data_IF_915790096859
#
_entry.id   IF_915790096859
#
_cell.length_a   1.000
_cell.length_b   1.000
_cell.length_c   1.000
_cell.angle_alpha   90.00
_cell.angle_beta   90.00
_cell.angle_gamma   90.00
#
_symmetry.space_group_name_H-M   'P 1'
#
loop_
_entity.id
_entity.type
_entity.pdbx_description
1 polymer ?
#
# COMPACT_ATOMS: atom_id res chain seq x y z
N UNK A 1 -8.14 -5.95 70.03
CA UNK A 1 -6.47 -4.60 69.72
C UNK A 1 -6.54 -3.82 68.86
N UNK A 2 -6.54 -2.37 69.28
CA UNK A 2 -6.80 -0.72 69.06
C UNK A 2 -5.93 -0.71 68.26
N UNK A 3 -6.91 -0.09 66.51
CA UNK A 3 -5.83 0.94 65.70
C UNK A 3 -5.17 2.14 66.19
N UNK A 4 -4.21 2.63 65.66
CA UNK A 4 -3.86 4.04 66.27
C UNK A 4 -4.84 4.94 65.87
N UNK A 5 -4.90 6.02 66.20
CA UNK A 5 -5.44 7.33 65.30
C UNK A 5 -5.41 8.23 64.70
N UNK A 6 -5.72 8.60 63.57
CA UNK A 6 -5.37 9.06 62.17
C UNK A 6 -4.95 10.42 62.24
N UNK A 7 -3.53 10.86 62.29
CA UNK A 7 -2.62 11.93 62.53
C UNK A 7 -3.89 13.19 61.63
N UNK A 8 -4.60 14.40 61.81
CA UNK A 8 -5.07 15.13 60.96
C UNK A 8 -4.04 16.42 60.61
N UNK A 9 -3.94 16.19 59.05
CA UNK A 9 -2.78 17.13 58.58
C UNK A 9 -3.36 18.52 58.45
N UNK A 10 -2.84 19.25 59.65
CA UNK A 10 -2.61 20.48 59.44
C UNK A 10 -1.95 21.08 58.40
N UNK A 11 -2.83 22.06 57.65
CA UNK A 11 -2.08 22.68 56.62
C UNK A 11 -1.75 23.84 57.50
N UNK A 12 -0.29 23.82 57.25
CA UNK A 12 0.60 24.97 57.48
C UNK A 12 0.93 26.19 56.73
N UNK A 13 0.32 27.81 57.30
CA UNK A 13 0.64 28.79 56.61
C UNK A 13 1.37 29.19 55.80
N UNK A 14 2.19 29.54 54.19
CA UNK A 14 3.20 29.68 53.89
C UNK A 14 3.46 30.75 54.60
N UNK A 15 3.22 31.50 55.12
CA UNK A 15 3.82 33.13 56.15
C UNK A 15 4.45 32.66 56.88
N UNK A 16 4.41 31.32 57.51
CA UNK A 16 5.23 31.07 58.95
C UNK A 16 6.42 30.46 58.60
N UNK A 17 6.99 29.74 57.11
CA UNK A 17 7.69 29.17 57.19
C UNK A 17 8.99 30.04 56.67
N UNK A 18 10.30 29.53 56.72
CA UNK A 18 11.15 30.37 56.71
C UNK A 18 11.94 30.28 55.31
N UNK A 19 12.16 31.60 54.62
CA UNK A 19 12.59 31.53 52.86
C UNK A 19 13.64 30.50 52.57
N UNK A 20 14.57 30.09 53.50
CA UNK A 20 14.96 28.55 52.65
C UNK A 20 14.25 27.68 52.61
N UNK A 21 13.35 27.06 53.59
CA UNK A 21 12.44 25.93 53.33
C UNK A 21 10.92 26.02 52.30
N UNK A 22 10.79 28.01 52.13
CA UNK A 22 9.58 27.81 50.83
C UNK A 22 10.84 27.82 49.53
N UNK A 23 12.04 28.18 49.41
CA UNK A 23 12.95 27.82 48.13
C UNK A 23 13.11 26.19 47.92
N UNK A 24 12.73 25.35 49.32
CA UNK A 24 13.24 24.02 49.40
C UNK A 24 12.21 23.14 48.55
N UNK A 25 11.07 23.87 48.91
CA UNK A 25 9.38 23.06 48.78
C UNK A 25 9.13 23.46 47.26
N UNK A 26 9.86 24.57 46.48
CA UNK A 26 9.94 25.12 45.17
C UNK A 26 10.42 24.22 44.12
N UNK A 27 11.78 23.87 44.79
CA UNK A 27 12.99 22.94 44.03
C UNK A 27 12.43 21.99 44.17
N UNK A 28 11.28 21.47 44.75
CA UNK A 28 11.03 19.67 44.93
C UNK A 28 9.74 19.77 44.49
N UNK A 29 8.58 20.99 44.49
CA UNK A 29 7.73 20.97 43.14
C UNK A 29 8.14 20.74 41.58
N UNK A 30 9.07 21.48 41.72
CA UNK A 30 9.73 21.53 39.91
C UNK A 30 10.66 20.66 40.22
N UNK A 31 11.26 19.87 40.35
CA UNK A 31 11.71 18.33 40.40
C UNK A 31 10.85 17.56 40.42
N UNK A 32 9.67 17.26 41.13
CA UNK A 32 8.71 16.24 40.93
C UNK A 32 7.87 16.58 39.68
N UNK A 33 7.58 17.93 39.15
CA UNK A 33 7.13 17.86 37.92
C UNK A 33 7.64 17.84 36.93
N UNK A 34 9.10 17.56 36.78
CA UNK A 34 10.20 17.41 35.79
C UNK A 34 9.92 15.60 35.96
N UNK A 35 9.93 15.30 37.20
CA UNK A 35 9.90 13.93 37.19
C UNK A 35 8.66 12.93 36.05
N UNK A 36 7.90 13.41 36.69
CA UNK A 36 6.49 13.50 35.95
C UNK A 36 6.73 13.45 34.34
N UNK A 37 6.97 14.79 33.99
CA UNK A 37 7.26 14.71 32.93
C UNK A 37 8.10 13.71 31.63
N UNK A 38 9.04 13.54 32.78
CA UNK A 38 10.12 12.72 31.98
C UNK A 38 9.44 11.47 31.99
N UNK A 39 8.85 10.60 32.95
CA UNK A 39 8.00 9.38 33.13
C UNK A 39 7.00 9.74 31.86
N UNK A 40 5.70 10.67 31.63
CA UNK A 40 5.60 10.53 30.11
C UNK A 40 6.14 10.94 29.27
N UNK A 41 7.14 11.66 28.73
CA UNK A 41 7.59 11.18 27.84
C UNK A 41 8.24 9.75 27.53
N UNK A 42 8.77 9.12 28.63
CA UNK A 42 9.60 7.85 28.24
C UNK A 42 8.14 7.12 27.78
N UNK A 43 7.61 6.86 28.23
CA UNK A 43 5.82 5.96 28.50
C UNK A 43 5.23 6.56 26.97
N UNK A 44 5.61 7.74 26.10
CA UNK A 44 4.99 8.23 24.95
C UNK A 44 6.15 7.33 23.93
N UNK A 45 7.67 7.49 24.50
CA UNK A 45 8.84 6.83 23.48
C UNK A 45 8.45 5.37 22.91
N UNK A 46 8.11 4.78 24.29
CA UNK A 46 7.82 3.01 24.68
C UNK A 46 6.60 2.92 23.62
N UNK A 47 5.77 3.95 23.63
CA UNK A 47 4.39 3.46 22.90
C UNK A 47 4.93 3.48 21.11
N UNK A 48 5.44 4.89 21.04
CA UNK A 48 6.22 4.95 19.51
C UNK A 48 6.75 3.66 18.98
N UNK A 49 7.72 3.27 20.23
CA UNK A 49 8.50 1.79 19.96
C UNK A 49 7.36 0.56 19.79
N UNK A 50 6.57 0.58 20.90
CA UNK A 50 5.86 -0.96 20.38
C UNK A 50 5.24 -0.86 19.02
N UNK A 51 3.81 0.50 18.79
CA UNK A 51 3.56 0.55 17.60
C UNK A 51 4.82 0.52 16.19
N UNK A 52 5.95 1.12 16.56
CA UNK A 52 7.06 1.00 15.23
C UNK A 52 7.52 -0.63 15.04
N UNK A 53 7.68 -1.63 16.04
CA UNK A 53 7.61 -2.95 16.09
C UNK A 53 6.89 -3.38 15.94
N UNK A 54 5.65 -3.24 16.23
CA UNK A 54 3.97 -3.74 15.94
C UNK A 54 4.17 -3.76 14.03
N UNK A 55 4.45 -2.57 13.60
CA UNK A 55 4.33 -1.84 12.30
C UNK A 55 5.34 -2.78 11.20
N UNK A 56 6.86 -3.49 12.23
CA UNK A 56 7.69 -4.12 11.45
C UNK A 56 7.42 -5.17 11.35
N UNK A 57 6.62 -6.06 12.31
CA UNK A 57 6.43 -7.34 12.36
C UNK A 57 5.27 -7.61 11.60
N UNK A 58 4.30 -6.88 11.68
CA UNK A 58 3.24 -7.11 10.42
C UNK A 58 4.27 -7.10 9.05
N UNK A 59 4.46 -5.74 8.95
CA UNK A 59 5.53 -5.93 7.61
C UNK A 59 6.35 -7.33 7.19
N UNK A 60 6.86 -7.98 7.89
CA UNK A 60 7.90 -9.45 8.14
C UNK A 60 6.91 -10.42 8.19
N UNK A 61 6.55 -10.16 8.50
CA UNK A 61 4.76 -11.49 8.64
C UNK A 61 4.33 -11.51 6.79
N UNK A 62 3.76 -10.50 6.69
CA UNK A 62 3.55 -10.70 5.36
C UNK A 62 4.39 -10.65 4.06
N UNK A 63 5.87 -10.16 4.33
CA UNK A 63 6.99 -10.71 3.52
C UNK A 63 7.15 -12.20 3.79
N UNK A 64 6.98 -12.82 4.80
CA UNK A 64 6.85 -14.20 5.03
C UNK A 64 6.10 -15.12 4.74
N UNK A 65 5.36 -14.36 4.14
CA UNK A 65 4.09 -14.86 3.75
C UNK A 65 3.89 -14.95 2.12
N UNK A 66 5.21 -14.37 1.68
CA UNK A 66 5.05 -14.41 -0.18
C UNK A 66 6.25 -15.59 -0.51
N UNK A 67 5.83 -16.76 -0.70
CA UNK A 67 6.83 -18.21 -1.07
C UNK A 67 5.46 -19.00 -0.81
N UNK A 68 6.10 -19.89 -2.07
CA UNK A 68 5.22 -21.27 -1.88
C UNK A 68 5.39 -21.88 -0.60
N UNK A 69 6.43 -21.89 0.33
CA UNK A 69 6.04 -22.43 1.96
C UNK A 69 5.22 -21.86 2.21
N UNK A 70 4.78 -20.56 2.47
CA UNK A 70 3.60 -19.81 3.41
C UNK A 70 2.25 -20.39 2.62
N UNK A 71 2.09 -20.64 1.14
CA UNK A 71 1.16 -21.04 0.66
C UNK A 71 0.67 -22.47 1.28
N UNK A 72 1.36 -23.06 1.11
CA UNK A 72 1.23 -24.49 1.75
C UNK A 72 0.81 -24.56 3.34
N UNK A 73 1.55 -23.73 3.70
CA UNK A 73 1.07 -23.44 5.30
C UNK A 73 -0.17 -22.80 5.38
N UNK A 74 -0.73 -22.14 4.73
CA UNK A 74 -2.00 -21.50 4.54
C UNK A 74 -3.12 -22.82 4.06
N UNK A 75 -2.59 -23.65 3.03
CA UNK A 75 -3.60 -24.74 2.36
C UNK A 75 -3.55 -25.56 3.66
N UNK A 76 -2.17 -25.94 4.53
CA UNK A 76 -2.55 -27.11 5.88
C UNK A 76 -3.28 -26.13 6.91
N UNK A 77 -3.36 -25.21 7.16
CA UNK A 77 -4.39 -24.94 7.51
C UNK A 77 -5.72 -24.67 7.61
N UNK A 78 -6.09 -24.28 6.22
CA UNK A 78 -7.37 -24.59 5.69
C UNK A 78 -7.73 -25.72 5.76
N UNK A 79 -6.99 -26.50 5.47
CA UNK A 79 -7.09 -28.43 6.23
C UNK A 79 -7.99 -28.36 7.25
N UNK A 80 -6.65 -27.93 8.13
CA UNK A 80 -7.21 -28.41 9.69
C UNK A 80 -8.20 -27.80 9.85
N UNK A 81 -8.88 -26.21 9.49
CA UNK A 81 -10.17 -25.60 10.14
C UNK A 81 -11.32 -26.32 9.35
N UNK A 82 -10.92 -26.89 8.43
CA UNK A 82 -11.96 -27.43 8.23
C UNK A 82 -12.30 -28.60 8.30
N UNK A 83 -11.18 -29.70 8.82
CA UNK A 83 -11.25 -31.16 9.53
C UNK A 83 -11.95 -30.45 11.01
N UNK A 84 -11.77 -29.48 11.47
CA UNK A 84 -12.68 -28.61 12.97
C UNK A 84 -13.98 -28.42 12.82
N UNK A 85 -14.13 -27.88 11.64
CA UNK A 85 -15.63 -27.80 10.98
C UNK A 85 -16.52 -28.98 10.87
N UNK A 86 -15.59 -30.56 10.19
CA UNK A 86 -16.30 -31.30 10.39
C UNK A 86 -16.28 -32.12 11.63
N UNK A 87 -15.35 -32.14 12.76
CA UNK A 87 -15.52 -32.35 14.05
C UNK A 87 -17.15 -31.78 14.62
N UNK A 88 -17.22 -30.60 14.22
CA UNK A 88 -18.27 -29.77 14.91
C UNK A 88 -19.71 -30.25 14.58
N UNK A 89 -19.71 -30.73 13.36
CA UNK A 89 -20.63 -31.22 12.46
C UNK A 89 -20.93 -32.54 13.17
N UNK A 90 -19.96 -33.47 13.47
CA UNK A 90 -19.92 -34.50 14.22
C UNK A 90 -20.44 -34.57 15.21
N UNK A 91 -20.06 -33.70 16.43
CA UNK A 91 -20.62 -33.55 17.89
C UNK A 91 -21.72 -33.28 17.96
N UNK A 92 -22.11 -32.54 16.67
CA UNK A 92 -23.97 -31.61 16.49
C UNK A 92 -23.59 -30.24 17.73
N UNK A 93 -22.82 -29.52 17.19
CA UNK A 93 -22.16 -28.24 17.55
C UNK A 93 -23.70 -27.63 17.60
N UNK A 94 -24.06 -26.83 18.42
CA UNK A 94 -24.81 -25.57 17.58
C UNK A 94 -24.89 -25.01 16.50
N UNK A 95 -25.90 -24.65 15.84
CA UNK A 95 -25.68 -24.07 14.53
C UNK A 95 -25.18 -22.23 15.14
N UNK A 96 -24.85 -21.77 16.00
CA UNK A 96 -24.48 -20.34 15.83
C UNK A 96 -22.89 -20.62 16.18
N UNK A 97 -22.49 -21.89 16.98
CA UNK A 97 -20.96 -22.00 17.04
C UNK A 97 -20.57 -22.84 15.65
N UNK A 98 -21.02 -22.91 14.69
CA UNK A 98 -20.88 -23.68 13.79
C UNK A 98 -20.61 -22.17 12.59
N UNK A 99 -21.58 -21.39 12.65
CA UNK A 99 -21.50 -20.41 11.86
C UNK A 99 -20.24 -19.37 12.50
N UNK A 100 -19.96 -19.56 13.66
CA UNK A 100 -18.83 -18.34 14.40
C UNK A 100 -17.51 -19.03 13.67
N UNK A 101 -17.36 -20.30 13.41
CA UNK A 101 -16.55 -20.97 13.20
C UNK A 101 -16.34 -21.02 11.02
N UNK A 102 -17.72 -21.07 10.60
CA UNK A 102 -17.59 -20.43 9.17
C UNK A 102 -17.80 -19.11 8.86
N UNK A 103 -17.70 -18.06 9.70
CA UNK A 103 -17.30 -16.73 9.45
C UNK A 103 -15.65 -16.47 9.43
N UNK A 104 -15.47 -17.09 10.98
CA UNK A 104 -13.73 -17.23 10.84
C UNK A 104 -12.80 -17.88 10.33
N UNK A 105 -13.29 -19.24 9.27
CA UNK A 105 -12.71 -19.31 8.17
C UNK A 105 -13.21 -18.37 6.60
N UNK A 106 -14.54 -17.89 6.71
CA UNK A 106 -14.32 -16.54 5.60
C UNK A 106 -13.53 -15.45 5.61
N UNK A 107 -13.55 -14.83 6.64
CA UNK A 107 -12.02 -13.99 7.02
C UNK A 107 -10.83 -14.31 6.99
N UNK A 108 -10.45 -15.50 7.30
CA UNK A 108 -9.19 -15.91 6.77
C UNK A 108 -9.29 -16.25 5.26
N UNK A 109 -9.83 -17.36 4.75
CA UNK A 109 -9.48 -17.94 3.61
C UNK A 109 -10.59 -17.52 2.40
N UNK A 110 -11.51 -16.34 2.68
CA UNK A 110 -12.06 -16.20 1.21
C UNK A 110 -11.42 -15.18 0.56
N UNK A 111 -11.51 -14.86 -0.67
CA UNK A 111 -10.61 -14.30 -1.33
C UNK A 111 -11.52 -12.57 -0.52
N UNK A 112 -12.71 -12.48 -0.36
CA UNK A 112 -12.87 -10.80 0.32
C UNK A 112 -12.69 -11.04 1.68
N UNK A 113 -12.62 -11.85 2.20
CA UNK A 113 -12.09 -12.26 3.77
C UNK A 113 -10.72 -10.99 4.09
N UNK A 114 -11.18 -10.42 5.55
CA UNK A 114 -10.40 -9.51 6.06
C UNK A 114 -9.09 -9.90 5.74
N UNK A 115 -8.16 -10.63 5.73
CA UNK A 115 -7.11 -11.35 6.20
C UNK A 115 -6.05 -11.23 4.23
N UNK A 116 -6.94 -11.65 3.28
CA UNK A 116 -6.74 -11.78 2.18
C UNK A 116 -7.00 -9.84 1.68
N UNK A 117 -8.07 -9.14 2.13
CA UNK A 117 -8.05 -7.91 1.69
C UNK A 117 -6.99 -7.08 2.45
N UNK A 118 -6.35 -6.93 3.55
CA UNK A 118 -5.43 -6.62 4.37
C UNK A 118 -4.25 -7.01 3.45
N UNK A 119 -4.22 -7.90 2.87
CA UNK A 119 -2.57 -8.45 2.57
C UNK A 119 -3.02 -7.47 0.72
N UNK A 120 -4.06 -7.41 0.09
CA UNK A 120 -4.08 -6.37 -1.31
C UNK A 120 -3.76 -5.60 -0.74
N UNK A 121 -4.04 -4.93 0.34
CA UNK A 121 -3.99 -3.18 0.34
C UNK A 121 -2.68 -2.74 1.00
N UNK A 122 -1.79 -4.37 1.66
CA UNK A 122 -0.78 -3.58 2.15
C UNK A 122 -0.15 -3.85 0.77
N UNK A 123 -0.05 -4.51 -0.15
CA UNK A 123 0.80 -4.27 -1.62
C UNK A 123 0.30 -3.23 -2.51
N UNK A 124 -0.76 -2.77 -2.68
CA UNK A 124 -0.63 -1.63 -3.20
C UNK A 124 -0.93 -0.63 -2.81
N UNK A 125 -0.36 -0.59 -0.90
CA UNK A 125 -0.01 0.59 -0.63
C UNK A 125 1.45 1.21 -0.61
N UNK A 126 2.31 -0.29 -1.03
CA UNK A 126 3.71 -0.97 -1.46
C UNK A 126 3.88 -0.42 -2.63
N UNK A 127 2.67 -0.59 -3.49
CA UNK A 127 3.19 -0.33 -4.92
C UNK A 127 3.52 0.93 -4.91
N UNK A 128 2.06 2.25 -4.41
CA UNK A 128 2.40 3.39 -4.26
C UNK A 128 3.51 4.22 -3.66
N UNK A 129 3.42 3.60 -2.74
CA UNK A 129 5.05 4.07 -2.14
C UNK A 129 5.99 3.90 -3.08
N UNK A 130 6.45 3.01 -4.22
CA UNK A 130 7.14 2.34 -4.67
C UNK A 130 7.38 3.74 -6.17
N UNK A 131 6.13 3.52 -6.48
CA UNK A 131 5.61 4.88 -7.85
C UNK A 131 6.01 5.80 -7.24
N UNK A 132 5.97 6.58 -6.21
CA UNK A 132 6.52 8.35 -5.55
C UNK A 132 8.35 8.18 -6.07
N UNK A 133 8.03 9.49 -6.92
CA UNK A 133 8.92 9.40 -7.13
C UNK A 133 10.20 10.04 -5.86
N UNK A 134 11.40 9.59 -5.81
CA UNK A 134 11.84 10.22 -4.56
C UNK A 134 13.03 12.00 -4.74
N UNK A 135 12.83 12.24 -3.32
CA UNK A 135 12.99 13.78 -3.42
C UNK A 135 14.22 13.95 -4.27
N UNK A 136 15.17 13.50 -4.77
CA UNK A 136 16.05 14.20 -5.75
C UNK A 136 15.32 14.08 -6.92
N UNK A 137 14.57 13.03 -7.18
CA UNK A 137 14.28 13.05 -8.75
C UNK A 137 12.57 14.43 -8.81
N UNK A 138 12.23 14.51 -7.49
CA UNK A 138 10.88 15.34 -7.83
C UNK A 138 11.58 17.14 -7.38
N UNK A 139 12.54 16.80 -6.85
CA UNK A 139 13.61 18.45 -6.86
C UNK A 139 14.39 18.46 -8.33
N UNK A 140 15.04 17.33 -8.88
CA UNK A 140 14.96 17.51 -10.73
C UNK A 140 14.13 18.26 -11.13
N UNK A 141 12.56 17.15 -11.21
CA UNK A 141 11.82 17.31 -12.32
C UNK A 141 11.37 18.85 -12.01
N UNK A 142 10.88 19.53 -10.90
CA UNK A 142 10.29 20.75 -10.42
C UNK A 142 11.15 21.82 -10.77
N UNK A 143 12.81 21.79 -10.61
CA UNK A 143 13.67 22.38 -11.00
C UNK A 143 13.41 22.78 -12.22
N UNK A 144 13.45 22.05 -13.54
CA UNK A 144 13.84 21.71 -15.17
C UNK A 144 11.79 22.59 -15.39
N UNK A 145 10.84 22.02 -14.46
CA UNK A 145 9.65 23.06 -14.71
C UNK A 145 9.59 24.16 -14.61
N UNK A 146 10.02 24.83 -12.98
CA UNK A 146 9.66 26.31 -12.89
C UNK A 146 10.92 27.16 -13.86
N UNK A 147 11.37 26.52 -14.95
CA UNK A 147 12.27 27.70 -16.16
C UNK A 147 11.49 28.31 -16.39
N UNK A 148 10.03 27.89 -17.12
CA UNK A 148 9.16 28.36 -18.13
C UNK A 148 8.48 29.70 -17.59
N UNK A 149 8.12 29.43 -16.66
CA UNK A 149 6.99 30.61 -15.79
C UNK A 149 7.86 32.07 -15.93
N UNK A 150 9.06 31.89 -16.20
CA UNK A 150 10.02 33.31 -15.82
C UNK A 150 9.86 33.80 -17.34
N UNK A 151 9.82 32.73 -18.86
CA UNK A 151 10.44 33.51 -19.74
C UNK A 151 8.36 33.63 -20.63
N UNK A 152 7.20 33.39 -20.25
CA UNK A 152 5.94 33.35 -20.17
C UNK A 152 6.06 35.15 -20.35
N UNK A 153 6.68 35.73 -19.26
CA UNK A 153 6.46 37.58 -19.25
C UNK A 153 7.39 38.26 -19.78
N UNK A 154 8.08 37.88 -21.19
CA UNK A 154 8.39 38.74 -21.64
C UNK A 154 7.70 39.44 -22.11
N UNK A 155 7.55 41.22 -21.95
CA UNK A 155 6.66 41.98 -22.85
C UNK A 155 6.77 41.62 -24.51
N UNK A 156 5.69 41.69 -25.28
CA UNK A 156 6.19 41.52 -26.67
C UNK A 156 5.04 43.33 -26.16
N UNK A 157 6.27 44.09 -27.11
CA UNK A 157 6.08 45.55 -27.38
C UNK A 157 6.58 46.25 -28.02
N UNK A 158 6.49 46.26 -29.49
CA UNK A 158 6.44 48.00 -30.17
C UNK A 158 8.09 48.26 -29.97
N UNK A 159 8.38 48.78 -31.33
CA UNK A 159 9.36 49.90 -31.72
C UNK A 159 8.56 51.29 -31.27
N UNK A 160 8.66 51.91 -31.24
CA UNK A 160 8.52 53.33 -30.50
C UNK A 160 9.21 54.33 -30.36
N UNK A 161 10.55 55.30 -30.46
CA UNK A 161 11.33 56.29 -30.28
C UNK A 161 9.95 57.06 -29.50
N UNK A 162 11.21 57.82 -28.22
CA UNK A 162 10.89 59.32 -27.96
C UNK A 162 10.51 59.11 -26.60
N UNK A 163 12.16 60.29 -26.08
CA UNK A 163 12.00 61.09 -25.04
C UNK A 163 11.23 60.88 -23.24
N UNK A 164 12.68 60.79 -22.58
CA UNK A 164 12.58 61.40 -21.18
C UNK A 164 12.00 61.20 -20.23
N UNK A 165 12.76 60.63 -18.91
CA UNK A 165 13.38 60.69 -17.94
C UNK A 165 11.67 60.49 -16.55
N UNK A 166 11.84 59.76 -15.94
CA UNK A 166 12.38 59.97 -14.34
C UNK A 166 12.24 58.29 -13.14
N UNK A 167 12.72 58.59 -12.64
CA UNK A 167 13.36 57.01 -11.84
C UNK A 167 12.41 57.04 -10.29
N UNK A 168 11.46 55.91 -10.64
CA UNK A 168 11.13 55.67 -9.21
C UNK A 168 11.36 53.95 -9.26
N UNK A 169 12.41 53.49 -8.58
CA UNK A 169 12.85 52.58 -7.79
C UNK A 169 11.79 51.83 -7.39
N UNK A 170 10.95 50.85 -7.99
CA UNK A 170 9.97 49.87 -8.27
C UNK A 170 11.25 48.23 -7.77
N UNK A 171 11.88 48.15 -6.91
CA UNK A 171 12.86 46.92 -7.01
C UNK A 171 11.14 45.88 -6.15
N UNK A 172 10.91 45.02 -7.42
CA UNK A 172 10.20 43.79 -7.35
C UNK A 172 11.45 43.19 -7.26
N UNK A 173 12.02 42.19 -6.17
CA UNK A 173 12.74 41.22 -6.57
C UNK A 173 12.42 40.24 -7.16
N UNK A 174 12.85 40.15 -8.36
CA UNK A 174 12.03 38.72 -9.13
C UNK A 174 13.21 38.05 -8.09
N UNK A 175 11.91 36.81 -7.90
CA UNK A 175 12.31 35.54 -7.26
C UNK A 175 12.85 34.53 -8.34
N UNK A 176 14.19 34.89 -7.89
CA UNK A 176 15.08 33.80 -8.81
C UNK A 176 14.33 32.53 -9.16
N UNK A 177 14.07 31.86 -10.09
CA UNK A 177 13.52 30.20 -10.37
C UNK A 177 14.50 29.67 -9.46
N UNK A 178 13.95 28.58 -8.71
CA UNK A 178 14.69 27.46 -8.66
C UNK A 178 15.76 27.05 -9.69
N UNK A 179 15.61 26.97 -10.86
CA UNK A 179 16.31 26.67 -11.67
C UNK A 179 17.64 27.51 -11.86
N UNK A 180 17.05 28.90 -11.60
CA UNK A 180 18.24 29.65 -12.21
C UNK A 180 19.35 29.67 -11.16
N UNK A 181 19.01 29.35 -9.67
CA UNK A 181 19.72 29.15 -8.74
C UNK A 181 20.27 27.88 -8.71
N UNK A 182 19.96 27.23 -9.09
CA UNK A 182 20.57 25.47 -9.77
C UNK A 182 21.51 25.55 -11.09
N UNK A 183 21.65 27.00 -11.70
CA UNK A 183 22.04 26.49 -13.10
C UNK A 183 23.01 27.43 -12.43
N UNK A 184 22.87 28.89 -12.02
CA UNK A 184 23.97 29.51 -10.87
C UNK A 184 25.46 28.82 -9.81
N UNK A 185 24.13 27.94 -9.62
CA UNK A 185 25.75 26.92 -8.79
C UNK A 185 26.71 25.80 -9.01
N UNK A 186 26.07 25.34 -10.28
CA UNK A 186 26.28 24.07 -11.12
C UNK A 186 26.98 24.60 -12.15
N UNK A 187 27.03 25.91 -12.09
CA UNK A 187 28.13 26.36 -13.66
C UNK A 187 27.60 26.00 -15.38
N UNK A 188 26.34 25.92 -15.53
CA UNK A 188 25.93 25.30 -16.79
C UNK A 188 25.96 26.01 -17.78
N UNK A 189 26.81 25.64 -18.94
CA UNK A 189 26.95 25.98 -19.77
C UNK A 189 25.71 26.50 -21.00
N UNK A 190 25.86 27.21 -21.77
CA UNK A 190 24.18 27.31 -22.82
C UNK A 190 23.98 26.03 -23.92
N UNK A 191 25.27 25.58 -23.92
CA UNK A 191 24.45 24.03 -24.69
C UNK A 191 23.89 22.72 -24.14
N UNK A 192 24.40 22.99 -22.71
CA UNK A 192 23.82 21.78 -21.49
C UNK A 192 22.67 22.72 -20.97
N UNK A 193 22.09 23.83 -20.98
CA UNK A 193 20.63 24.65 -20.92
C UNK A 193 19.97 24.17 -22.10
N UNK A 194 20.05 24.11 -23.56
CA UNK A 194 19.65 23.39 -24.11
C UNK A 194 19.18 22.09 -24.37
N UNK A 195 20.23 21.27 -23.75
CA UNK A 195 20.09 20.22 -23.75
C UNK A 195 19.15 19.58 -22.55
N UNK A 196 18.86 20.70 -21.46
CA UNK A 196 18.27 20.30 -20.51
C UNK A 196 16.59 20.60 -20.93
N UNK A 197 16.87 21.51 -21.10
CA UNK A 197 15.33 22.20 -22.26
C UNK A 197 14.58 21.08 -22.67
N UNK A 198 15.29 20.74 -23.55
CA UNK A 198 14.71 19.35 -24.79
C UNK A 198 14.47 18.46 -23.32
N UNK A 199 15.20 17.91 -22.12
CA UNK A 199 14.80 17.03 -21.39
C UNK A 199 13.47 16.99 -20.53
N UNK A 200 13.31 18.48 -20.44
CA UNK A 200 12.41 19.06 -19.43
C UNK A 200 10.48 18.27 -20.27
N UNK A 201 10.50 18.26 -21.76
CA UNK A 201 9.35 17.83 -22.11
C UNK A 201 9.30 16.08 -21.75
N UNK A 202 10.34 15.74 -21.71
CA UNK A 202 10.65 14.19 -21.28
C UNK A 202 10.04 14.34 -20.08
N UNK A 203 10.39 15.06 -18.82
CA UNK A 203 9.97 15.11 -17.89
C UNK A 203 8.27 15.44 -17.33
N UNK A 204 8.39 16.03 -17.88
CA UNK A 204 6.44 16.32 -18.28
C UNK A 204 5.94 15.40 -18.75
N UNK A 205 6.00 14.28 -19.43
CA UNK A 205 5.12 13.31 -20.06
C UNK A 205 5.53 12.01 -19.09
N UNK A 206 6.95 11.85 -18.13
CA UNK A 206 7.01 10.86 -16.93
C UNK A 206 6.37 11.59 -15.94
N UNK A 207 6.20 12.64 -16.19
CA UNK A 207 5.19 13.09 -14.59
C UNK A 207 3.58 13.04 -14.71
N UNK A 208 3.12 12.97 -16.06
CA UNK A 208 1.91 13.10 -16.32
C UNK A 208 1.84 11.12 -16.13
N UNK A 209 2.92 10.33 -16.96
CA UNK A 209 2.23 8.80 -16.99
C UNK A 209 2.42 8.09 -15.44
N UNK A 210 3.29 9.11 -14.74
CA UNK A 210 3.52 8.33 -12.90
C UNK A 210 1.97 9.42 -12.32
N UNK A 211 1.21 10.39 -12.42
CA UNK A 211 0.46 10.51 -11.87
C UNK A 211 -0.81 9.59 -12.77
N UNK A 212 -0.70 9.72 -13.80
CA UNK A 212 -1.83 8.68 -14.51
C UNK A 212 -1.57 7.03 -13.88
N UNK A 213 -0.29 6.72 -13.40
CA UNK A 213 -0.01 5.49 -12.65
C UNK A 213 -0.69 5.30 -11.49
N UNK A 214 -0.64 6.54 -10.29
CA UNK A 214 -1.16 6.45 -9.14
C UNK A 214 -2.50 6.83 -9.41
N UNK A 215 -3.43 7.04 -10.41
CA UNK A 215 -4.53 7.52 -10.40
C UNK A 215 -5.41 5.50 -10.77
N UNK A 216 -4.77 4.68 -11.55
CA UNK A 216 -4.69 3.48 -11.67
C UNK A 216 -5.05 2.72 -10.68
N UNK A 217 -3.94 2.99 -9.90
CA UNK A 217 -3.45 2.15 -8.49
C UNK A 217 -4.76 2.48 -7.75
N UNK A 218 -5.36 3.75 -7.53
CA UNK A 218 -6.48 4.22 -6.72
C UNK A 218 -7.72 4.00 -7.29
N UNK A 219 -8.18 3.69 -8.50
CA UNK A 219 -9.23 3.09 -9.07
C UNK A 219 -9.38 1.63 -8.95
N UNK A 220 -7.81 0.74 -8.71
CA UNK A 220 -7.86 -0.58 -8.51
C UNK A 220 -8.10 -0.86 -6.97
N UNK A 221 -7.54 0.03 -6.18
CA UNK A 221 -8.11 -0.04 -4.59
C UNK A 221 -9.73 0.31 -4.73
N UNK A 222 -10.04 1.19 -5.32
CA UNK A 222 -11.68 1.43 -5.25
C UNK A 222 -12.53 -0.15 -5.68
N UNK A 223 -12.18 -0.66 -6.79
CA UNK A 223 -12.89 -1.37 -7.29
C UNK A 223 -12.96 -2.92 -6.54
N UNK A 224 -11.56 -2.48 -5.98
CA UNK A 224 -11.34 -4.00 -5.28
C UNK A 224 -12.13 -4.05 -3.93
N UNK A 225 -12.27 -3.07 -3.30
CA UNK A 225 -13.09 -2.40 -2.27
C UNK A 225 -14.29 -2.83 -2.57
N UNK A 226 -14.90 -2.56 -3.46
CA UNK A 226 -16.73 -2.82 -3.94
C UNK A 226 -16.50 -4.29 -4.41
N UNK A 227 -15.90 -4.82 -4.78
CA UNK A 227 -16.14 -5.99 -5.55
C UNK A 227 -15.94 -6.92 -3.98
N UNK A 228 -15.27 -6.32 -3.14
CA UNK A 228 -15.49 -7.53 -1.97
C UNK A 228 -16.63 -7.32 -0.80
N UNK A 229 -17.23 -6.00 -0.74
CA UNK A 229 -18.21 -5.64 -0.24
C UNK A 229 -19.68 -6.59 -0.93
N UNK A 230 -19.31 -6.47 -2.20
CA UNK A 230 -20.29 -7.16 -3.12
C UNK A 230 -20.23 -8.53 -2.85
N UNK A 231 -19.30 -9.37 -3.03
CA UNK A 231 -19.18 -10.79 -2.49
C UNK A 231 -19.80 -11.20 -1.39
N UNK A 232 -19.36 -10.37 0.13
CA UNK A 232 -19.65 -10.34 1.16
C UNK A 232 -21.08 -10.35 1.03
N UNK A 233 -21.83 -9.53 0.75
CA UNK A 233 -23.05 -9.38 0.82
C UNK A 233 -24.19 -10.88 -0.01
N UNK A 234 -23.27 -11.04 -1.41
CA UNK A 234 -23.99 -12.25 -2.43
C UNK A 234 -23.71 -13.26 -0.97
N UNK A 235 -22.63 -13.46 -0.55
CA UNK A 235 -22.74 -14.53 0.46
C UNK A 235 -23.23 -14.57 1.60
N UNK A 236 -23.90 -13.83 2.18
CA UNK A 236 -24.88 -13.32 3.11
C UNK A 236 -25.93 -13.55 2.89
N UNK A 237 -26.50 -13.41 1.43
CA UNK A 237 -27.52 -13.48 1.18
C UNK A 237 -27.67 -14.52 1.12
N UNK A 238 -26.75 -15.62 0.17
CA UNK A 238 -27.01 -17.04 0.37
C UNK A 238 -27.04 -18.03 0.85
N UNK A 239 -26.46 -17.63 2.26
CA UNK A 239 -26.36 -18.06 3.33
C UNK A 239 -27.23 -17.69 4.37
N UNK A 240 -28.32 -17.18 4.57
CA UNK A 240 -29.51 -16.47 4.41
C UNK A 240 -30.47 -17.78 4.11
N UNK A 241 -30.24 -18.26 2.92
CA UNK A 241 -31.11 -19.28 2.64
C UNK A 241 -30.80 -20.87 2.93
N UNK A 242 -29.70 -21.26 3.59
CA UNK A 242 -28.99 -21.82 4.05
C UNK A 242 -29.00 -22.12 5.44
N UNK A 243 -29.13 -23.38 6.08
CA UNK A 243 -28.54 -23.58 7.84
C UNK A 243 -27.43 -23.67 8.00
N UNK A 244 -26.52 -23.51 8.88
CA UNK A 244 -25.15 -22.91 9.29
C UNK A 244 -24.27 -24.06 9.06
N UNK A 245 -25.39 -25.51 9.37
CA UNK A 245 -25.13 -26.85 9.12
C UNK A 245 -24.45 -27.15 7.99
N UNK A 246 -25.22 -26.74 7.04
CA UNK A 246 -25.69 -27.03 5.53
C UNK A 246 -24.47 -26.10 4.86
N UNK A 247 -24.32 -25.09 5.15
CA UNK A 247 -23.43 -23.98 4.59
C UNK A 247 -21.97 -24.53 5.41
N UNK A 248 -21.74 -25.23 6.47
CA UNK A 248 -20.29 -26.00 6.78
C UNK A 248 -20.18 -27.43 5.82
N UNK A 249 -20.85 -28.16 5.63
CA UNK A 249 -20.85 -29.37 4.78
C UNK A 249 -20.62 -28.63 3.25
N UNK A 250 -21.34 -27.58 2.53
CA UNK A 250 -20.77 -26.87 1.22
C UNK A 250 -19.00 -26.60 1.60
N UNK A 251 -18.62 -25.96 2.84
CA UNK A 251 -17.42 -25.68 2.86
C UNK A 251 -16.49 -27.35 2.46
N UNK A 252 -16.54 -27.87 3.72
CA UNK A 252 -16.25 -29.07 3.63
C UNK A 252 -16.17 -29.95 2.64
N UNK A 253 -17.23 -29.82 1.38
CA UNK A 253 -17.06 -30.39 0.12
C UNK A 253 -15.96 -29.47 -0.62
N UNK A 254 -15.99 -28.42 -0.74
CA UNK A 254 -15.23 -27.86 -1.80
C UNK A 254 -13.49 -27.84 -1.29
N UNK A 255 -13.33 -27.70 0.36
CA UNK A 255 -11.81 -28.03 0.56
C UNK A 255 -11.86 -29.35 0.34
N UNK A 256 -12.39 -30.55 0.31
CA UNK A 256 -11.96 -32.25 0.10
C UNK A 256 -11.98 -32.32 -1.43
N UNK A 257 -12.24 -31.38 -2.48
CA UNK A 257 -12.54 -31.79 -3.66
C UNK A 257 -12.27 -31.18 -4.84
N UNK A 258 -10.46 -30.05 -4.35
CA UNK A 258 -10.22 -29.63 -5.27
C UNK A 258 -10.00 -30.02 -7.01
N UNK A 259 -10.02 -30.69 -7.10
CA UNK A 259 -10.26 -31.07 -8.61
C UNK A 259 -11.48 -30.79 -9.21
N UNK A 260 -12.31 -31.51 -8.28
CA UNK A 260 -14.08 -30.96 -9.38
C UNK A 260 -13.82 -29.49 -9.45
N UNK A 261 -13.05 -28.69 -8.39
CA UNK A 261 -13.58 -27.25 -8.15
C UNK A 261 -12.28 -26.86 -9.83
N UNK A 262 -11.12 -27.10 -10.16
CA UNK A 262 -10.34 -26.75 -11.02
C UNK A 262 -11.15 -27.48 -12.84
N UNK A 263 -12.24 -28.20 -12.16
CA UNK A 263 -12.54 -28.88 -13.37
C UNK A 263 -14.20 -27.74 -13.24
N UNK A 264 -14.91 -27.47 -12.44
CA UNK A 264 -15.64 -26.66 -12.88
C UNK A 264 -15.35 -25.02 -12.94
N UNK A 265 -14.30 -24.44 -12.45
CA UNK A 265 -13.60 -23.43 -13.14
C UNK A 265 -13.47 -23.31 -14.62
N UNK A 266 -13.05 -24.80 -15.16
CA UNK A 266 -12.80 -24.89 -16.54
C UNK A 266 -14.05 -24.80 -17.25
N UNK A 267 -14.72 -25.50 -17.20
CA UNK A 267 -16.61 -25.14 -17.08
C UNK A 267 -17.01 -23.91 -17.43
N UNK A 268 -16.54 -23.28 -16.43
CA UNK A 268 -17.41 -21.77 -16.10
C UNK A 268 -16.81 -20.88 -16.97
N UNK A 269 -15.21 -21.24 -17.06
CA UNK A 269 -14.76 -20.01 -18.28
C UNK A 269 -14.93 -20.62 -19.09
N UNK A 270 -15.30 -21.73 -19.48
CA UNK A 270 -15.59 -21.58 -21.44
C UNK A 270 -16.93 -21.55 -21.23
N UNK A 271 -18.38 -21.41 -20.50
CA UNK A 271 -19.67 -20.79 -20.63
C UNK A 271 -19.33 -19.21 -20.47
N UNK A 272 -18.60 -18.76 -19.36
CA UNK A 272 -18.51 -16.95 -19.56
C UNK A 272 -17.55 -16.30 -20.47
N UNK A 273 -16.92 -17.31 -21.48
CA UNK A 273 -15.61 -16.77 -22.41
C UNK A 273 -16.90 -17.18 -23.55
N UNK A 274 -18.08 -17.61 -23.55
CA UNK A 274 -18.98 -17.80 -24.89
C UNK A 274 -19.88 -16.79 -24.95
N UNK A 275 -19.46 -15.34 -24.12
CA UNK A 275 -20.96 -14.41 -24.30
C UNK A 275 -20.57 -13.54 -25.71
N UNK A 276 -21.97 -12.68 -26.08
CA UNK A 276 -22.46 -12.70 -27.48
C UNK A 276 -20.90 -12.07 -27.94
N UNK A 277 -20.12 -11.74 -28.69
CA UNK A 277 -19.45 -11.01 -30.13
C UNK A 277 -19.24 -12.39 -31.01
N UNK A 278 -20.57 -12.90 -31.73
CA UNK A 278 -21.03 -13.70 -33.02
C UNK A 278 -21.78 -12.93 -33.98
N UNK A 279 -22.04 -11.99 -34.15
CA UNK A 279 -22.45 -11.34 -35.15
C UNK A 279 -21.16 -10.78 -36.11
N UNK A 280 -20.32 -11.19 -36.72
CA UNK A 280 -19.36 -10.25 -37.75
C UNK A 280 -18.68 -11.41 -38.17
N UNK A 281 -19.48 -12.53 -38.96
CA UNK A 281 -18.94 -13.59 -40.29
C UNK A 281 -19.73 -12.93 -41.09
N UNK A 282 -19.13 -12.07 -42.18
CA UNK A 282 -19.00 -11.66 -43.84
C UNK A 282 -17.58 -11.19 -44.23
N UNK A 283 -16.96 -11.62 -43.89
CA UNK A 283 -16.31 -11.51 -45.42
C UNK A 283 -15.31 -12.57 -45.68
N UNK A 284 -15.80 -13.58 -46.84
CA UNK A 284 -15.05 -14.56 -46.69
C UNK A 284 -13.81 -13.89 -48.25
N UNK A 285 -13.14 -14.70 -48.78
CA UNK A 285 -12.20 -14.49 -50.18
C UNK A 285 -10.73 -13.67 -49.99
N UNK A 286 -9.82 -13.67 -50.19
CA UNK A 286 -8.51 -14.57 -50.86
C UNK A 286 -7.86 -15.44 -50.06
N UNK A 287 -7.68 -16.62 -49.94
CA UNK A 287 -6.68 -17.94 -50.65
C UNK A 287 -5.30 -17.18 -51.22
N UNK A 288 -4.69 -18.33 -50.40
CA UNK A 288 -3.31 -18.78 -51.24
C UNK A 288 -2.01 -17.66 -51.10
N UNK A 289 -1.29 -18.35 -50.05
CA UNK A 289 0.18 -18.59 -50.37
C UNK A 289 1.02 -19.99 -49.90
N UNK A 290 1.72 -20.39 -50.70
CA UNK A 290 2.38 -21.90 -50.37
C UNK A 290 3.69 -21.46 -49.65
N UNK A 291 4.55 -22.18 -48.95
CA UNK A 291 5.48 -22.80 -48.81
C UNK A 291 6.14 -22.08 -48.02
N UNK A 292 7.57 -22.15 -47.04
CA UNK A 292 8.02 -23.40 -47.12
C UNK A 292 8.72 -24.34 -46.21
N UNK A 293 9.20 -25.59 -45.93
CA UNK A 293 9.70 -26.30 -45.22
C UNK A 293 11.07 -26.26 -45.79
N UNK A 294 11.99 -25.99 -44.57
CA UNK A 294 13.24 -26.20 -44.64
C UNK A 294 13.67 -27.46 -43.05
N UNK A 295 13.39 -28.48 -42.61
CA UNK A 295 14.23 -29.00 -42.65
C UNK A 295 15.22 -29.36 -41.44
N UNK A 296 14.40 -30.34 -40.72
CA UNK A 296 15.76 -30.62 -39.51
C UNK A 296 16.98 -31.23 -39.88
N UNK A 297 18.01 -30.93 -38.65
CA UNK A 297 19.33 -31.43 -38.22
C UNK A 297 19.79 -31.44 -37.24
N UNK A 298 19.81 -32.97 -37.33
CA UNK A 298 20.34 -33.91 -36.00
C UNK A 298 21.63 -33.30 -35.35
N UNK A 299 21.34 -33.71 -33.60
CA UNK A 299 22.60 -33.20 -33.15
C UNK A 299 22.80 -33.86 -31.72
N UNK A 300 23.00 -35.25 -31.61
CA UNK A 300 23.16 -35.96 -31.12
C UNK A 300 24.21 -35.63 -30.07
N UNK A 301 24.85 -35.35 -29.20
CA UNK A 301 26.07 -35.76 -28.38
C UNK A 301 25.91 -35.96 -27.22
N UNK A 302 25.26 -36.85 -26.11
CA UNK A 302 26.26 -37.47 -25.12
C UNK A 302 26.08 -36.81 -23.69
N UNK A 303 25.73 -37.48 -22.93
CA UNK A 303 26.12 -37.64 -21.41
C UNK A 303 25.84 -39.03 -20.85
N UNK A 304 26.79 -39.71 -19.83
CA UNK A 304 27.92 -39.30 -18.76
C UNK A 304 29.18 -40.23 -18.86
N UNK A 305 30.40 -40.03 -18.51
CA UNK A 305 31.15 -40.54 -18.29
C UNK A 305 31.09 -40.62 -16.76
N UNK A 306 31.30 -41.38 -16.21
CA UNK A 306 31.73 -41.95 -14.77
C UNK A 306 33.37 -42.17 -14.42
N UNK A 307 34.04 -41.52 -13.42
CA UNK A 307 35.31 -42.01 -13.22
C UNK A 307 34.92 -42.07 -12.15
N UNK A 308 35.50 -43.53 -11.44
CA UNK A 308 35.97 -43.61 -9.86
C UNK A 308 37.13 -43.32 -9.55
N UNK A 309 37.29 -42.68 -8.37
CA UNK A 309 37.96 -42.77 -7.62
C UNK A 309 37.74 -42.47 -6.34
#
# INVERSE_FOLDING_TARGET
>A
MSGPPGAKRSRVDPSTLSDKKLRRLEKNRESARECRRRKKEHAQNLQRQINRLENENLQLRLQLKIGDEAEKQDEADQLKVSEGLEQMLRSGASESEIWASIEEFKEKYADYGRDRRSSIQFHLEKIERLLRPTTTTTVAMRAIENSSKDEEQAPSGGKGEGEESTPASNQKTKTKSLFSLLSSYLEINDEQNQLLSDSRNVAKELDKTYVQSIKLVSELKGRLRQDGADLDQQFMEVAQILNPSQLAKFVIWVTNNPACMHMLNALWQKTFSEGPDKDDKDDKDDKDDKGDDIGSVEGDVGKPMKSES
#
